data_IF_446588001028
#
_entry.id   IF_446588001028
#
_cell.length_a   1.000
_cell.length_b   1.000
_cell.length_c   1.000
_cell.angle_alpha   90.00
_cell.angle_beta   90.00
_cell.angle_gamma   90.00
#
_symmetry.space_group_name_H-M   'P 1'
#
loop_
_entity.id
_entity.type
_entity.pdbx_description
1 polymer ?
#
# COMPACT_ATOMS: atom_id res chain seq x y z
N UNK A 1 1.65 -1.09 -21.15
CA UNK A 1 0.80 -1.70 -19.81
C UNK A 1 1.03 -3.26 -20.12
N UNK A 2 0.89 -4.31 -19.07
CA UNK A 2 0.92 -5.45 -19.36
C UNK A 2 0.15 -6.33 -18.57
N UNK A 3 -0.54 -7.56 -18.91
CA UNK A 3 -1.50 -8.06 -17.66
C UNK A 3 -0.41 -9.96 -17.43
N UNK A 4 -1.47 -10.16 -16.38
CA UNK A 4 -0.96 -11.48 -15.92
C UNK A 4 -2.18 -12.15 -15.50
N UNK A 5 -2.33 -13.40 -16.03
CA UNK A 5 -3.62 -14.17 -15.44
C UNK A 5 -3.57 -14.50 -14.19
N UNK A 6 -3.86 -14.31 -13.07
CA UNK A 6 -4.05 -14.62 -11.69
C UNK A 6 -5.00 -14.77 -10.94
N UNK A 7 -5.78 -15.96 -10.36
CA UNK A 7 -6.90 -15.96 -9.86
C UNK A 7 -8.08 -15.55 -10.39
N UNK A 8 -8.19 -16.17 -11.77
CA UNK A 8 -9.81 -15.75 -12.67
C UNK A 8 -8.99 -13.93 -13.26
N UNK A 9 -8.28 -13.36 -12.65
CA UNK A 9 -8.62 -11.93 -13.38
C UNK A 9 -7.17 -11.43 -13.72
N UNK A 10 -7.00 -10.73 -14.96
CA UNK A 10 -6.02 -10.21 -15.29
C UNK A 10 -5.50 -8.93 -14.93
N UNK A 11 -4.91 -9.34 -13.97
CA UNK A 11 -3.71 -8.42 -13.51
C UNK A 11 -2.86 -7.12 -14.17
N UNK A 12 -3.29 -5.90 -14.27
CA UNK A 12 -2.49 -5.14 -15.09
C UNK A 12 -1.02 -4.56 -14.09
N UNK A 13 -0.25 -4.48 -15.16
CA UNK A 13 1.09 -4.40 -14.34
C UNK A 13 2.23 -2.96 -15.37
N UNK A 14 2.66 -2.31 -14.86
CA UNK A 14 3.76 -1.78 -15.78
C UNK A 14 5.16 -1.98 -15.32
N UNK A 15 5.67 -2.02 -16.56
CA UNK A 15 7.24 -2.84 -15.94
C UNK A 15 8.54 -1.58 -16.59
N UNK A 16 9.19 -1.02 -15.71
CA UNK A 16 10.69 -0.48 -16.23
C UNK A 16 11.80 -0.56 -15.77
N UNK A 17 13.06 -0.49 -16.73
CA UNK A 17 13.93 -0.74 -16.19
C UNK A 17 14.31 -2.19 -16.27
N UNK A 18 15.49 -2.61 -16.08
CA UNK A 18 15.81 -4.13 -15.88
C UNK A 18 17.20 -4.41 -14.75
N UNK A 19 17.25 -6.03 -14.31
CA UNK A 19 18.21 -6.29 -13.20
C UNK A 19 16.93 -7.34 -12.06
N UNK A 20 17.02 -6.89 -10.96
CA UNK A 20 16.55 -7.71 -10.11
C UNK A 20 14.91 -6.77 -10.10
N UNK A 21 13.96 -7.64 -9.67
CA UNK A 21 12.67 -7.27 -9.83
C UNK A 21 12.19 -6.69 -8.18
N UNK A 22 12.19 -5.35 -8.41
CA UNK A 22 11.15 -4.69 -7.51
C UNK A 22 9.68 -4.62 -7.37
N UNK A 23 8.73 -5.63 -7.14
CA UNK A 23 7.46 -5.25 -7.42
C UNK A 23 6.92 -4.48 -6.52
N UNK A 24 6.33 -3.39 -6.82
CA UNK A 24 5.17 -2.30 -6.26
C UNK A 24 3.95 -2.17 -5.76
N UNK A 25 3.47 -2.35 -4.63
CA UNK A 25 2.34 -2.62 -4.56
C UNK A 25 1.11 -1.11 -3.99
N UNK A 26 0.57 -0.83 -4.58
CA UNK A 26 0.05 0.64 -4.17
C UNK A 26 -0.76 0.36 -2.87
N UNK A 27 -1.40 1.44 -2.39
CA UNK A 27 -2.57 2.25 -1.58
C UNK A 27 -3.74 2.13 -2.26
N UNK A 28 -4.48 2.29 -1.20
CA UNK A 28 -6.16 3.00 -0.96
C UNK A 28 -6.12 3.95 -2.41
N UNK A 29 -6.93 3.66 -3.13
CA UNK A 29 -6.81 4.70 -4.43
C UNK A 29 -6.09 4.71 -5.40
N UNK A 30 -4.77 4.02 -4.87
CA UNK A 30 -3.76 3.47 -5.91
C UNK A 30 -4.15 2.94 -6.67
N UNK A 31 -3.04 2.51 -8.16
CA UNK A 31 -2.85 1.46 -8.65
C UNK A 31 -1.61 1.67 -9.71
N UNK A 32 -1.06 1.31 -10.71
CA UNK A 32 -0.03 1.06 -11.21
C UNK A 32 0.75 2.31 -11.08
N UNK A 33 0.33 3.56 -11.73
CA UNK A 33 0.78 4.46 -11.89
C UNK A 33 1.13 5.35 -10.78
N UNK A 34 0.82 4.40 -9.27
CA UNK A 34 1.32 5.15 -7.89
C UNK A 34 2.64 5.67 -7.80
N UNK A 35 3.40 4.71 -8.68
CA UNK A 35 4.98 4.92 -8.35
C UNK A 35 5.56 5.70 -9.09
N UNK A 36 4.99 6.12 -10.48
CA UNK A 36 5.28 7.03 -11.11
C UNK A 36 6.38 8.26 -11.07
N UNK A 37 6.68 8.50 -10.08
CA UNK A 37 7.47 9.64 -9.37
C UNK A 37 8.93 8.64 -8.79
N UNK A 38 9.06 7.93 -8.75
CA UNK A 38 9.77 7.43 -8.63
C UNK A 38 10.53 6.15 -9.32
N UNK A 39 9.82 5.88 -10.58
CA UNK A 39 10.31 4.79 -11.49
C UNK A 39 11.48 5.23 -12.37
N UNK A 40 11.82 6.37 -12.58
CA UNK A 40 12.98 6.88 -13.45
C UNK A 40 14.51 6.48 -12.20
N UNK A 41 14.14 7.16 -11.46
CA UNK A 41 15.14 6.55 -10.38
C UNK A 41 15.53 5.23 -9.71
N UNK A 42 14.33 4.47 -9.49
CA UNK A 42 14.37 2.84 -9.20
C UNK A 42 15.22 2.03 -10.57
N UNK A 43 14.48 2.35 -11.62
CA UNK A 43 14.56 1.57 -13.00
C UNK A 43 16.33 1.85 -13.41
N UNK A 44 17.39 2.38 -12.58
CA UNK A 44 18.47 2.74 -12.69
C UNK A 44 19.02 1.15 -12.70
N UNK A 45 18.83 0.37 -11.28
CA UNK A 45 19.46 -0.30 -10.70
C UNK A 45 18.12 -1.80 -10.86
N UNK A 46 17.05 -1.72 -10.72
CA UNK A 46 15.94 -2.23 -10.75
C UNK A 46 15.17 -2.68 -11.74
N UNK A 47 14.49 -3.63 -12.02
CA UNK A 47 13.29 -3.95 -12.92
C UNK A 47 12.26 -3.79 -11.95
N UNK A 48 11.61 -2.28 -12.06
CA UNK A 48 10.63 -2.27 -11.21
C UNK A 48 9.17 -2.24 -12.01
N UNK A 49 7.93 -3.08 -11.57
CA UNK A 49 6.99 -3.65 -12.13
C UNK A 49 5.80 -3.23 -10.55
N UNK A 50 5.46 -2.31 -11.14
CA UNK A 50 4.08 -1.51 -10.64
C UNK A 50 2.64 -2.54 -11.16
N UNK A 51 2.42 -2.95 -9.90
CA UNK A 51 1.16 -3.75 -9.95
C UNK A 51 -0.02 -2.80 -9.75
N UNK A 52 -1.65 -3.31 -10.80
CA UNK A 52 -2.50 -2.59 -10.45
C UNK A 52 -3.80 -4.02 -9.38
N UNK A 53 -3.84 -3.98 -8.22
CA UNK A 53 -4.58 -5.07 -7.87
C UNK A 53 -5.91 -4.98 -8.72
N UNK A 54 -6.74 -6.27 -7.77
CA UNK A 54 -7.98 -6.70 -8.24
C UNK A 54 -9.36 -5.19 -8.02
N UNK A 55 -9.61 -5.26 -8.96
CA UNK A 55 -11.04 -4.16 -9.42
C UNK A 55 -10.32 -2.73 -9.79
N UNK A 56 -9.15 -2.03 -8.93
CA UNK A 56 -8.12 -1.29 -9.38
C UNK A 56 -8.56 -1.08 -10.92
N UNK A 57 -8.35 0.79 -11.45
CA UNK A 57 -7.34 0.51 -12.48
C UNK A 57 -6.76 0.04 -13.30
N UNK A 58 -6.65 0.06 -14.31
CA UNK A 58 -7.53 -0.30 -15.36
C UNK A 58 -8.71 -0.94 -15.76
N UNK A 59 -8.98 -1.83 -14.91
CA UNK A 59 -10.27 -2.40 -14.32
C UNK A 59 -11.50 -1.62 -14.05
N UNK A 60 -12.81 -1.66 -15.00
CA UNK A 60 -13.52 -0.96 -14.62
C UNK A 60 -14.26 -1.76 -13.39
N UNK A 61 -14.88 -1.28 -12.09
CA UNK A 61 -15.56 -1.98 -11.20
C UNK A 61 -16.49 -0.80 -10.77
N UNK A 62 -17.66 -1.09 -10.46
CA UNK A 62 -18.95 -0.21 -9.95
C UNK A 62 -19.13 -0.13 -8.44
N UNK A 63 -18.30 -0.99 -7.91
CA UNK A 63 -18.36 -1.21 -6.17
C UNK A 63 -19.66 -2.62 -5.71
N UNK A 64 -19.54 -3.05 -7.11
CA UNK A 64 -20.46 -4.75 -6.96
C UNK A 64 -19.77 -5.58 -6.89
N UNK A 65 -20.26 -6.44 -5.95
CA UNK A 65 -19.48 -8.17 -5.85
C UNK A 65 -18.98 -8.29 -4.50
N UNK A 66 -18.50 -10.06 -4.18
CA UNK A 66 -18.03 -10.39 -3.10
C UNK A 66 -16.80 -10.49 -3.09
N UNK A 67 -16.04 -10.44 -3.60
CA UNK A 67 -14.53 -10.55 -4.35
C UNK A 67 -13.52 -9.45 -3.79
N UNK A 68 -14.37 -8.42 -3.67
CA UNK A 68 -13.19 -7.26 -3.03
C UNK A 68 -12.70 -7.92 -1.54
N UNK A 69 -11.65 -9.01 -1.43
CA UNK A 69 -11.16 -9.35 0.14
C UNK A 69 -9.89 -8.68 -0.04
N UNK A 70 -9.48 -8.63 1.27
CA UNK A 70 -8.11 -8.41 1.66
C UNK A 70 -7.31 -9.80 1.64
N UNK A 71 -7.83 -10.74 2.12
CA UNK A 71 -7.43 -12.60 1.17
C UNK A 71 -7.44 -12.25 -0.11
N UNK A 72 -8.38 -12.39 -1.22
CA UNK A 72 -8.38 -12.09 -2.37
C UNK A 72 -6.92 -11.48 -3.21
N UNK A 73 -6.82 -10.21 -2.39
CA UNK A 73 -5.78 -9.21 -2.86
C UNK A 73 -4.69 -10.45 -2.51
N UNK A 74 -3.88 -10.40 -1.26
CA UNK A 74 -3.18 -11.09 -0.75
C UNK A 74 -2.80 -12.32 -1.71
N UNK A 75 -4.41 -13.20 -2.22
CA UNK A 75 -3.87 -14.39 -3.02
C UNK A 75 -3.61 -13.82 -4.07
N UNK A 76 -4.09 -12.80 -5.00
CA UNK A 76 -4.03 -12.65 -6.14
C UNK A 76 -2.15 -11.73 -6.61
N UNK A 77 -2.11 -11.25 -5.20
CA UNK A 77 -0.23 -11.33 -5.29
C UNK A 77 0.72 -11.98 -5.23
N UNK A 78 0.07 -13.11 -4.26
CA UNK A 78 1.23 -14.83 -4.37
C UNK A 78 1.44 -15.14 -5.75
N UNK A 79 -0.12 -15.31 -5.87
CA UNK A 79 -0.01 -15.67 -7.86
C UNK A 79 0.33 -15.04 -8.31
N UNK A 80 0.55 -13.78 -8.60
CA UNK A 80 1.09 -12.92 -9.45
C UNK A 80 2.97 -12.92 -9.39
N UNK A 81 3.16 -13.21 -7.86
CA UNK A 81 4.75 -13.29 -7.94
C UNK A 81 5.49 -14.72 -8.17
N UNK A 82 4.28 -15.91 -8.24
CA UNK A 82 4.63 -17.18 -8.74
C UNK A 82 4.81 -17.69 -10.20
N UNK A 83 3.89 -16.54 -11.11
CA UNK A 83 3.48 -16.38 -12.16
C UNK A 83 4.82 -15.67 -12.70
N UNK A 84 5.28 -14.84 -12.45
CA UNK A 84 6.31 -14.13 -12.58
C UNK A 84 7.60 -14.57 -12.75
N UNK A 85 7.93 -15.76 -12.04
CA UNK A 85 8.83 -16.57 -12.26
C UNK A 85 10.87 -16.62 -11.93
N UNK A 86 10.66 -15.40 -11.48
CA UNK A 86 11.83 -14.55 -11.05
C UNK A 86 12.52 -14.77 -9.95
N UNK A 87 12.23 -15.76 -8.95
CA UNK A 87 12.58 -16.20 -7.60
C UNK A 87 12.08 -15.01 -7.04
N UNK A 88 12.49 -15.36 -5.18
CA UNK A 88 12.26 -14.53 -4.73
C UNK A 88 12.94 -13.10 -4.79
N UNK A 89 12.04 -11.77 -5.22
CA UNK A 89 11.26 -10.46 -5.34
C UNK A 89 12.33 -9.66 -4.43
N UNK A 90 11.98 -8.52 -4.87
CA UNK A 90 12.12 -7.22 -3.61
C UNK A 90 10.58 -6.72 -3.81
N UNK A 91 9.86 -6.84 -2.75
CA UNK A 91 8.44 -6.34 -2.25
C UNK A 91 8.53 -5.32 -2.12
N UNK A 92 8.13 -4.31 -2.50
CA UNK A 92 7.32 -2.98 -1.69
C UNK A 92 6.04 -2.67 -2.11
N UNK A 93 5.61 -2.12 -0.46
CA UNK A 93 4.02 -2.19 -0.42
C UNK A 93 3.99 -0.78 -0.07
N UNK A 94 2.81 0.49 0.03
CA UNK A 94 2.43 1.21 0.76
C UNK A 94 1.29 0.89 0.66
N UNK A 95 0.76 1.57 2.22
CA UNK A 95 -0.37 1.69 2.83
C UNK A 95 -1.32 0.49 2.80
N UNK A 96 -2.04 0.29 2.07
CA UNK A 96 -3.27 -1.20 2.04
C UNK A 96 -1.57 -2.02 1.46
N UNK A 97 -1.40 -1.74 0.26
CA UNK A 97 -0.12 -2.89 -0.42
C UNK A 97 0.44 -3.10 0.78
N UNK A 98 1.11 -2.23 1.44
CA UNK A 98 1.74 -2.51 2.74
C UNK A 98 1.74 -3.70 3.66
N UNK A 99 0.41 -3.38 3.81
CA UNK A 99 -0.34 -4.51 4.41
C UNK A 99 -0.55 -5.98 3.77
N UNK A 100 -0.60 -6.07 2.43
CA UNK A 100 -0.54 -7.04 1.71
C UNK A 100 0.67 -7.87 1.70
N UNK A 101 1.74 -6.31 1.52
CA UNK A 101 2.96 -7.04 1.77
C UNK A 101 3.64 -7.89 2.61
N UNK A 102 3.35 -6.88 3.86
CA UNK A 102 3.36 -7.56 4.82
C UNK A 102 2.96 -9.44 5.29
N UNK A 103 1.51 -9.04 5.13
CA UNK A 103 0.71 -10.56 4.59
C UNK A 103 1.98 -11.53 4.04
N UNK A 104 2.28 -11.48 2.58
CA UNK A 104 3.17 -11.91 2.09
C UNK A 104 4.13 -12.54 2.61
N UNK A 105 4.65 -11.76 3.23
CA UNK A 105 6.42 -11.86 4.40
C UNK A 105 5.82 -12.66 5.21
N UNK A 106 4.83 -13.10 5.61
CA UNK A 106 4.36 -13.70 6.92
C UNK A 106 4.20 -14.95 5.89
N UNK A 107 3.55 -15.31 5.47
CA UNK A 107 2.66 -16.84 5.02
C UNK A 107 4.38 -17.50 3.98
N UNK A 108 4.69 -16.41 3.07
CA UNK A 108 5.38 -16.91 2.02
C UNK A 108 6.40 -16.27 1.48
N UNK A 109 7.67 -16.55 2.86
CA UNK A 109 8.72 -15.40 3.05
C UNK A 109 9.71 -15.84 1.66
N UNK A 110 9.41 -17.36 1.28
CA UNK A 110 9.84 -17.77 0.36
C UNK A 110 10.23 -17.06 -1.16
N UNK A 111 9.35 -16.44 -1.43
CA UNK A 111 8.42 -15.70 -2.44
C UNK A 111 9.52 -14.17 -2.37
N UNK A 112 10.00 -14.05 -1.31
CA UNK A 112 10.94 -12.04 -1.05
C UNK A 112 12.10 -12.64 -0.38
N UNK A 113 12.80 -11.28 -1.23
CA UNK A 113 14.63 -11.83 -0.85
C UNK A 113 14.41 -9.97 0.41
N UNK A 114 13.88 -9.17 0.12
CA UNK A 114 13.58 -7.56 0.68
C UNK A 114 11.97 -7.46 0.81
N UNK A 115 12.14 -6.77 1.69
CA UNK A 115 10.78 -5.93 2.51
C UNK A 115 10.28 -4.69 2.48
N UNK A 116 10.47 -3.65 1.64
CA UNK A 116 9.91 -2.50 2.08
C UNK A 116 8.19 -2.04 2.21
N UNK A 117 8.11 -1.13 3.12
CA UNK A 117 6.81 -1.21 4.09
C UNK A 117 6.83 0.02 4.16
N UNK A 118 6.60 0.80 3.51
CA UNK A 118 5.68 2.32 3.32
C UNK A 118 4.68 2.97 3.99
N UNK A 119 4.66 3.38 5.68
CA UNK A 119 3.30 3.61 6.18
C UNK A 119 2.53 2.51 6.11
N UNK A 120 3.00 0.97 6.23
CA UNK A 120 1.59 0.11 6.11
C UNK A 120 0.53 0.47 7.02
N UNK A 121 -0.55 0.55 6.17
CA UNK A 121 -1.94 0.80 6.47
C UNK A 121 -2.53 -0.38 7.47
N UNK A 122 -3.55 -0.22 8.48
CA UNK A 122 -3.92 -1.65 9.36
C UNK A 122 -4.65 -1.29 10.12
N UNK A 123 -4.81 -1.87 11.25
CA UNK A 123 -5.03 -2.05 13.07
C UNK A 123 -3.82 -2.90 13.68
N UNK A 124 -3.70 -2.61 15.14
CA UNK A 124 -3.02 -3.16 15.47
C UNK A 124 -3.98 -3.68 16.67
N UNK A 125 -3.40 -5.01 16.60
CA UNK A 125 -4.39 -6.07 18.21
C UNK A 125 -3.99 -5.30 19.71
N UNK A 126 -4.33 -5.49 20.57
CA UNK A 126 -3.87 -5.33 21.87
C UNK A 126 -2.09 -5.90 22.12
N UNK A 127 -2.10 -6.72 21.44
CA UNK A 127 -0.69 -7.50 22.00
C UNK A 127 0.47 -6.16 21.43
N UNK A 128 0.20 -5.17 20.71
CA UNK A 128 0.86 -4.55 19.75
C UNK A 128 0.53 -2.92 20.70
N UNK A 129 -0.69 -2.75 20.69
CA UNK A 129 -1.20 -1.51 21.62
C UNK A 129 -2.38 -1.64 22.56
N UNK A 130 -2.04 -2.23 23.39
CA UNK A 130 -3.34 -2.50 24.28
C UNK A 130 -4.36 -1.18 24.32
N UNK A 131 -4.13 -0.18 24.08
CA UNK A 131 -4.55 1.41 24.55
C UNK A 131 -5.67 1.45 23.14
N UNK A 132 -4.54 1.86 22.14
CA UNK A 132 -5.52 2.43 21.09
C UNK A 132 -6.15 1.07 19.97
N UNK A 133 -6.30 -0.50 20.21
CA UNK A 133 -6.74 -1.35 19.41
C UNK A 133 -8.33 -1.11 19.13
N UNK A 134 -8.89 -0.90 20.54
CA UNK A 134 -10.33 -0.44 19.67
C UNK A 134 -10.85 0.72 19.06
N UNK A 135 -10.41 1.67 19.16
CA UNK A 135 -10.33 3.05 18.98
C UNK A 135 -10.10 3.11 17.09
N UNK A 136 -8.75 2.56 16.80
CA UNK A 136 -8.00 2.77 15.73
C UNK A 136 -9.15 1.82 14.69
N UNK A 137 -9.41 1.16 14.78
CA UNK A 137 -10.73 0.10 14.01
C UNK A 137 -11.90 0.78 13.52
N UNK A 138 -12.25 1.22 14.98
CA UNK A 138 -13.72 2.15 15.06
C UNK A 138 -13.56 3.42 14.27
N UNK A 139 -12.84 4.20 13.99
CA UNK A 139 -12.30 5.16 13.38
C UNK A 139 -11.83 4.88 11.84
N UNK A 140 -11.25 4.21 11.88
CA UNK A 140 -11.27 3.46 10.34
C UNK A 140 -12.27 2.83 9.24
N UNK A 141 -13.62 2.36 10.38
CA UNK A 141 -14.77 1.67 9.87
C UNK A 141 -15.16 2.92 9.43
N UNK A 142 -15.53 3.74 10.80
CA UNK A 142 -16.30 4.94 10.37
C UNK A 142 -16.23 5.83 9.34
N UNK A 143 -14.89 6.00 8.70
CA UNK A 143 -14.40 6.57 7.81
C UNK A 143 -14.49 6.10 6.29
N UNK A 144 -13.89 4.83 6.46
CA UNK A 144 -14.42 4.20 5.21
C UNK A 144 -16.15 4.19 4.44
N UNK A 145 -17.06 4.16 5.67
CA UNK A 145 -18.68 4.10 5.71
C UNK A 145 -18.74 5.45 5.38
N UNK A 146 -18.16 6.61 5.32
CA UNK A 146 -18.71 7.65 5.61
C UNK A 146 -18.31 8.25 3.77
N UNK A 147 -17.60 7.74 3.74
CA UNK A 147 -16.82 7.64 1.95
C UNK A 147 -17.22 6.99 0.99
N UNK A 148 -17.94 5.77 1.61
CA UNK A 148 -18.70 4.90 0.26
C UNK A 148 -20.23 5.17 0.39
N UNK A 149 -20.61 6.04 1.68
CA UNK A 149 -21.90 6.45 1.13
C UNK A 149 -22.15 7.63 0.39
N UNK A 150 -21.04 8.95 0.39
CA UNK A 150 -21.17 9.51 -0.88
C UNK A 150 -20.85 8.81 -2.02
N UNK A 151 -19.91 8.12 -2.26
CA UNK A 151 -19.54 7.53 -3.19
C UNK A 151 -21.34 7.13 -4.12
N UNK A 152 -21.51 5.87 -3.19
CA UNK A 152 -23.06 5.91 -3.68
C UNK A 152 -24.24 7.01 -3.60
N UNK A 153 -23.68 7.77 -3.19
CA UNK A 153 -24.72 9.27 -3.48
C UNK A 153 -24.47 9.75 -4.38
N UNK A 154 -23.03 9.34 -5.30
CA UNK A 154 -22.85 10.13 -6.45
C UNK A 154 -22.49 11.22 -6.15
N UNK A 155 -21.82 11.38 -4.95
CA UNK A 155 -20.77 12.36 -4.72
C UNK A 155 -19.23 12.04 -4.77
N UNK A 156 -18.88 11.86 -5.22
CA UNK A 156 -17.31 11.96 -5.95
C UNK A 156 -16.76 12.71 -5.13
N UNK A 157 -16.47 13.80 -5.50
CA UNK A 157 -15.60 14.64 -5.40
C UNK A 157 -15.60 15.10 -3.91
N UNK A 158 -17.30 14.44 -3.66
CA UNK A 158 -16.98 14.99 -1.94
C UNK A 158 -16.13 13.80 -0.92
N UNK A 159 -16.36 12.72 -2.00
CA UNK A 159 -15.93 11.22 -0.87
C UNK A 159 -14.57 11.66 -1.22
N UNK A 160 -13.53 11.87 -2.44
CA UNK A 160 -12.35 12.41 -2.55
C UNK A 160 -12.08 13.19 -1.40
N UNK A 161 -12.43 14.09 -1.46
CA UNK A 161 -12.07 15.04 -0.49
C UNK A 161 -11.97 14.86 0.76
N UNK A 162 -13.09 13.91 1.32
CA UNK A 162 -13.01 13.86 2.81
C UNK A 162 -12.29 12.59 2.98
N UNK A 163 -11.90 11.54 2.09
CA UNK A 163 -10.64 10.63 2.26
C UNK A 163 -9.45 10.93 2.25
N UNK A 164 -9.16 11.75 1.42
CA UNK A 164 -7.98 12.78 1.62
C UNK A 164 -7.36 13.25 2.54
N UNK A 165 -8.11 14.51 2.65
CA UNK A 165 -8.07 15.56 3.60
C UNK A 165 -7.96 14.89 5.01
N UNK A 166 -8.01 13.47 5.28
CA UNK A 166 -8.87 13.01 6.05
C UNK A 166 -7.05 12.42 6.77
N UNK A 167 -6.18 11.98 5.49
CA UNK A 167 -4.86 11.54 6.16
C UNK A 167 -3.85 13.32 6.01
N UNK A 168 -4.08 13.72 5.10
CA UNK A 168 -3.05 15.15 4.72
C UNK A 168 -3.40 15.82 5.59
N UNK A 169 -4.53 16.08 5.56
CA UNK A 169 -5.22 17.47 6.36
C UNK A 169 -5.81 18.43 5.28
N UNK A 170 -6.78 18.93 6.07
CA UNK A 170 -7.69 20.30 5.53
C UNK A 170 -7.18 20.81 4.39
N UNK A 171 -7.86 20.89 3.25
CA UNK A 171 -7.31 21.87 2.36
C UNK A 171 -6.00 21.43 1.55
N UNK A 172 -6.01 19.99 1.44
CA UNK A 172 -4.99 19.62 0.76
C UNK A 172 -5.60 18.90 -0.68
N UNK A 173 -7.03 18.84 -0.69
CA UNK A 173 -7.26 18.07 -1.69
C UNK A 173 -7.00 19.12 -3.11
N UNK A 174 -7.77 20.70 -2.32
CA UNK A 174 -7.69 21.77 -3.39
C UNK A 174 -6.43 21.97 -3.61
N UNK A 175 -5.13 21.48 -3.28
CA UNK A 175 -3.79 22.03 -4.01
C UNK A 175 -2.90 20.57 -5.01
N UNK A 176 -3.79 19.67 -5.20
CA UNK A 176 -3.64 18.33 -5.30
C UNK A 176 -3.80 18.82 -7.03
N UNK A 177 -2.88 18.15 -7.97
CA UNK A 177 -2.96 18.28 -9.16
C UNK A 177 -3.45 17.72 -9.91
N UNK A 178 -3.94 17.61 -11.25
CA UNK A 178 -4.91 17.20 -11.94
C UNK A 178 -4.59 15.84 -12.09
N UNK A 179 -3.63 15.32 -12.57
CA UNK A 179 -3.25 13.85 -12.95
C UNK A 179 -3.72 12.74 -11.30
N UNK A 180 -2.99 13.21 -9.89
CA UNK A 180 -3.29 12.43 -8.92
C UNK A 180 -4.64 12.83 -8.39
N UNK A 181 -5.67 13.90 -8.72
CA UNK A 181 -6.98 13.89 -9.01
C UNK A 181 -7.71 12.82 -9.65
N UNK A 182 -7.26 12.37 -11.07
CA UNK A 182 -8.08 11.50 -12.21
C UNK A 182 -7.11 10.03 -11.41
N UNK A 183 -6.27 10.01 -11.19
CA UNK A 183 -5.94 8.73 -10.76
C UNK A 183 -7.03 8.11 -9.58
N UNK A 184 -7.09 8.92 -8.25
CA UNK A 184 -8.26 9.13 -7.56
C UNK A 184 -9.75 8.27 -7.84
N UNK A 185 -10.16 9.17 -8.73
CA UNK A 185 -11.24 9.31 -9.50
C UNK A 185 -11.75 7.60 -9.90
N UNK A 186 -10.32 7.42 -10.84
CA UNK A 186 -10.61 6.16 -11.70
C UNK A 186 -10.65 5.35 -10.94
N UNK A 187 -10.61 4.84 -9.24
CA UNK A 187 -10.52 4.37 -8.35
C UNK A 187 -11.72 4.27 -7.37
N UNK A 188 -12.20 5.47 -7.50
CA UNK A 188 -13.48 6.00 -6.36
C UNK A 188 -13.86 4.63 -5.91
N UNK A 189 -14.71 3.79 -6.62
CA UNK A 189 -15.71 2.86 -6.30
C UNK A 189 -15.07 1.74 -5.53
N UNK A 190 -13.73 1.55 -5.43
CA UNK A 190 -12.84 0.85 -4.54
C UNK A 190 -13.32 0.72 -3.22
N UNK A 191 -13.25 2.32 -2.82
CA UNK A 191 -13.92 2.64 -1.72
C UNK A 191 -15.47 2.01 -0.70
N UNK A 192 -16.14 1.91 -1.72
CA UNK A 192 -17.12 0.88 -1.66
C UNK A 192 -16.92 -0.27 -0.81
N UNK A 193 -16.32 -0.83 -1.41
CA UNK A 193 -15.20 -2.36 -1.20
C UNK A 193 -14.71 -2.45 0.26
N UNK A 194 -13.96 -1.28 0.34
CA UNK A 194 -13.01 -1.08 1.85
C UNK A 194 -13.82 -0.68 3.08
N UNK A 195 -15.46 -0.05 2.83
CA UNK A 195 -16.16 0.12 3.98
C UNK A 195 -16.82 -1.11 4.45
N UNK A 196 -16.84 -2.42 3.27
CA UNK A 196 -16.98 -3.84 4.09
C UNK A 196 -16.24 -4.87 4.43
N UNK A 197 -15.01 -4.43 4.70
CA UNK A 197 -13.79 -5.32 4.40
C UNK A 197 -13.36 -5.23 5.94
N UNK A 198 -13.30 -6.96 6.03
CA UNK A 198 -12.35 -6.90 7.25
C UNK A 198 -11.29 -7.46 7.06
N UNK A 199 -10.32 -6.66 7.78
CA UNK A 199 -8.61 -6.49 8.16
C UNK A 199 -8.41 -7.16 9.34
N UNK A 200 -7.50 -8.53 9.05
CA UNK A 200 -6.92 -9.63 9.92
C UNK A 200 -5.84 -7.94 10.54
N UNK A 201 -6.11 -7.38 12.01
CA UNK A 201 -5.39 -6.17 12.95
C UNK A 201 -3.57 -7.06 12.84
N UNK A 202 -2.79 -6.67 12.94
CA UNK A 202 -1.60 -6.70 13.61
C UNK A 202 -1.07 -7.43 14.88
N UNK A 203 -0.53 -8.46 15.11
CA UNK A 203 -0.56 -9.07 16.23
C UNK A 203 1.46 -8.89 16.76
N UNK A 204 1.84 -8.96 17.97
CA UNK A 204 3.18 -8.97 18.14
C UNK A 204 3.68 -10.42 17.53
N UNK A 205 2.78 -11.43 18.02
CA UNK A 205 3.53 -12.74 17.48
C UNK A 205 3.78 -12.84 15.76
N UNK A 206 3.23 -12.05 14.86
CA UNK A 206 2.75 -12.28 13.48
C UNK A 206 4.33 -11.05 13.31
N UNK A 207 4.57 -9.99 13.59
CA UNK A 207 5.36 -8.81 13.73
C UNK A 207 6.52 -9.56 13.75
N UNK A 208 6.88 -10.83 14.99
CA UNK A 208 7.81 -11.66 15.17
C UNK A 208 8.06 -12.60 14.31
N UNK A 209 7.35 -13.27 13.63
CA UNK A 209 7.28 -13.99 12.15
C UNK A 209 8.38 -13.90 11.28
N UNK A 210 8.08 -12.64 10.98
CA UNK A 210 8.75 -11.53 9.99
C UNK A 210 10.45 -12.14 9.47
N UNK A 211 10.40 -13.42 8.95
CA UNK A 211 12.12 -13.42 8.73
C UNK A 211 12.73 -12.47 7.48
N UNK A 212 11.76 -11.81 6.76
CA UNK A 212 12.61 -11.53 5.24
C UNK A 212 13.09 -9.98 5.47
N UNK A 213 14.19 -9.29 5.37
CA UNK A 213 14.86 -8.01 5.61
C UNK A 213 14.06 -6.93 5.25
N UNK A 214 13.78 -6.25 6.07
CA UNK A 214 12.81 -5.30 6.30
C UNK A 214 13.21 -3.67 6.44
N UNK A 215 12.25 -2.75 5.41
CA UNK A 215 12.55 -1.83 5.81
C UNK A 215 11.59 -1.08 5.96
N UNK A 216 11.31 -0.24 7.33
CA UNK A 216 10.06 0.36 7.26
C UNK A 216 9.80 2.10 7.23
N UNK A 217 9.55 2.62 5.85
CA UNK A 217 9.54 4.06 5.80
C UNK A 217 8.45 4.78 6.00
N UNK A 218 8.91 5.84 6.71
CA UNK A 218 7.57 7.04 6.82
C UNK A 218 7.94 8.31 6.66
N UNK A 219 6.74 9.25 6.44
CA UNK A 219 6.80 10.27 6.36
C UNK A 219 6.70 11.24 7.59
N UNK A 220 7.82 11.96 8.24
CA UNK A 220 7.96 12.68 9.09
C UNK A 220 6.82 13.71 9.53
N UNK A 221 5.59 13.82 8.89
CA UNK A 221 4.91 15.07 8.42
C UNK A 221 3.35 14.25 9.08
N UNK A 222 3.45 12.84 8.21
CA UNK A 222 2.19 12.03 8.78
C UNK A 222 1.72 11.74 10.04
N UNK A 223 0.52 12.16 10.18
CA UNK A 223 -0.55 12.13 11.71
C UNK A 223 -1.45 10.71 11.85
N UNK A 224 -2.08 10.79 12.54
CA UNK A 224 -2.40 9.61 13.00
C UNK A 224 -2.34 8.16 13.13
N UNK A 225 -2.88 7.31 13.12
CA UNK A 225 -2.49 5.96 13.04
C UNK A 225 -1.83 5.20 12.43
N UNK A 226 -1.02 6.01 11.29
CA UNK A 226 -0.25 5.38 10.28
C UNK A 226 0.91 5.34 10.99
N UNK A 227 1.54 6.52 11.34
CA UNK A 227 3.09 6.36 12.08
C UNK A 227 2.83 5.50 13.58
N UNK A 228 1.84 5.48 13.82
CA UNK A 228 1.97 4.25 15.05
C UNK A 228 2.37 3.02 14.78
N UNK A 229 1.24 2.80 13.74
CA UNK A 229 1.27 1.38 13.29
C UNK A 229 2.61 0.89 12.55
N UNK A 230 3.53 2.07 12.00
CA UNK A 230 4.59 1.65 11.39
C UNK A 230 5.70 1.28 12.60
N UNK A 231 5.91 2.37 13.43
CA UNK A 231 6.75 1.97 15.13
C UNK A 231 6.57 0.89 15.42
N UNK A 232 4.84 0.75 15.68
CA UNK A 232 4.47 -0.55 16.69
C UNK A 232 5.29 -1.99 15.91
N UNK A 233 4.92 -1.65 14.74
CA UNK A 233 5.92 -2.94 13.96
C UNK A 233 6.83 -2.86 13.72
N UNK A 234 8.01 -1.83 13.91
CA UNK A 234 9.47 -1.87 13.48
C UNK A 234 9.73 -2.62 14.48
N UNK A 235 9.34 -1.44 15.39
CA UNK A 235 9.80 -2.33 16.92
C UNK A 235 9.92 -3.86 16.99
N UNK A 236 9.03 -4.61 16.55
CA UNK A 236 8.90 -6.43 16.62
C UNK A 236 9.66 -6.87 15.82
N UNK A 237 9.39 -6.08 14.30
CA UNK A 237 10.29 -6.89 13.15
C UNK A 237 11.20 -7.52 13.37
N UNK A 238 12.14 -8.71 13.31
CA UNK A 238 13.42 -8.85 13.97
C UNK A 238 14.74 -8.09 12.60
N UNK A 239 15.91 -7.55 13.37
CA UNK A 239 16.58 -6.88 12.41
C UNK A 239 15.88 -5.95 11.17
N UNK A 240 14.40 -5.19 11.75
CA UNK A 240 13.93 -4.25 10.68
C UNK A 240 14.60 -3.01 10.64
N UNK A 241 14.86 -2.53 10.09
CA UNK A 241 15.38 -0.84 9.45
C UNK A 241 13.99 -0.20 9.63
N UNK A 242 14.51 1.23 10.25
CA UNK A 242 13.27 2.45 10.52
C UNK A 242 14.17 3.48 9.70
N UNK A 243 13.69 4.37 8.79
CA UNK A 243 13.72 5.36 7.95
C UNK A 243 12.66 6.91 7.98
N UNK A 244 12.77 7.86 8.13
CA UNK A 244 11.80 8.98 8.23
C UNK A 244 11.92 9.87 7.12
N UNK A 245 11.41 9.83 6.62
CA UNK A 245 11.48 11.34 4.97
C UNK A 245 10.95 12.86 6.08
N UNK A 246 11.95 13.66 6.40
CA UNK A 246 11.69 15.02 7.02
C UNK A 246 10.74 15.55 6.03
N UNK A 247 10.00 16.29 6.09
CA UNK A 247 8.83 17.09 5.50
C UNK A 247 7.92 15.97 4.59
N UNK A 248 8.26 15.00 4.67
CA UNK A 248 7.11 13.90 3.87
C UNK A 248 5.64 13.51 4.93
N UNK A 249 4.96 13.86 4.09
CA UNK A 249 3.56 13.17 4.77
C UNK A 249 3.38 11.46 4.28
N UNK A 250 1.91 10.87 4.31
CA UNK A 250 1.52 9.55 3.80
C UNK A 250 1.97 9.43 2.34
N UNK A 251 2.12 10.25 1.22
CA UNK A 251 2.81 9.72 -0.05
C UNK A 251 4.45 10.85 -0.54
N UNK A 252 5.31 10.19 0.71
CA UNK A 252 6.29 10.84 0.64
C UNK A 252 7.32 10.25 -0.56
N UNK A 253 7.28 9.01 -1.36
CA UNK A 253 7.85 9.45 -2.49
C UNK A 253 6.91 9.78 -3.49
N UNK A 254 6.04 10.77 -3.59
CA UNK A 254 5.85 11.85 -4.58
C UNK A 254 6.27 13.02 -3.90
N UNK A 255 5.74 13.17 -2.72
CA UNK A 255 6.67 14.11 -2.30
C UNK A 255 7.90 14.60 -2.32
N UNK A 256 8.34 13.83 -2.16
CA UNK A 256 10.36 13.44 -1.81
C UNK A 256 10.77 12.33 -2.60
N UNK A 257 10.68 12.79 -3.90
CA UNK A 257 10.53 11.32 -4.96
C UNK A 257 12.94 11.00 -4.62
N UNK A 258 13.47 11.92 -4.32
CA UNK A 258 14.64 11.75 -5.09
C UNK A 258 15.05 10.99 -3.23
N UNK A 259 14.93 11.52 -2.25
CA UNK A 259 15.33 10.79 -0.86
C UNK A 259 14.62 10.02 -0.74
N UNK A 260 13.59 9.30 -0.72
CA UNK A 260 12.69 7.68 -0.98
C UNK A 260 13.45 7.20 -1.87
N UNK A 261 13.68 7.13 -2.96
CA UNK A 261 14.45 6.40 -3.92
C UNK A 261 15.87 5.96 -3.53
N UNK A 262 16.63 6.78 -2.70
CA UNK A 262 17.93 7.27 -2.15
C UNK A 262 17.93 6.09 -0.84
N UNK A 263 17.02 6.13 -0.23
CA UNK A 263 17.06 5.17 1.05
C UNK A 263 16.35 3.97 0.68
N UNK A 264 15.46 3.85 -0.08
CA UNK A 264 15.01 2.42 -0.96
C UNK A 264 16.19 1.67 -1.61
N UNK A 265 16.52 2.38 -2.54
CA UNK A 265 18.17 1.79 -3.03
C UNK A 265 18.86 1.21 -2.26
N UNK A 266 19.74 2.10 -1.51
CA UNK A 266 20.72 1.49 0.05
C UNK A 266 20.33 0.38 0.64
N UNK A 267 18.98 -0.06 0.80
CA UNK A 267 18.50 -1.06 1.60
C UNK A 267 18.32 -2.46 0.60
N UNK A 268 17.83 -2.02 -0.45
CA UNK A 268 17.82 -3.25 -1.45
C UNK A 268 19.24 -3.60 -2.04
N UNK A 269 20.31 -2.71 -2.11
CA UNK A 269 21.49 -3.33 -2.38
C UNK A 269 22.61 -3.64 -1.54
N UNK A 270 22.50 -3.15 -0.57
CA UNK A 270 23.03 -3.49 0.97
C UNK A 270 22.40 -5.30 1.65
#
# INVERSE_FOLDING_TARGET
MQTLFVNGFDMAYLEVGKGRPLVCVHGTLGDFRTWSAVWGPLSKNHRVISVSLRHFFPAHWDGVGEDYLMAQHIADMIGFLEKLGDGPVDLMGHSRGGHIAFRIAQSRPDLLRRLVLAEPGGELDATLDPVAAPDGASQRTARFAATAAKVTDGDIEGALKLFFEAIEGDGTWGRLAAAPKQQLRDNVFTLIGQAGENRKSYSRAEAHSIKTPTLFIGGAATKGSLPVVLRALAAQVPGARTEMIEGGGHWMFEQAPQEFCKIVTAFLEG
#
